data_IF_879337101800
#
_entry.id   IF_879337101800
#
_cell.length_a   1.000
_cell.length_b   1.000
_cell.length_c   1.000
_cell.angle_alpha   90.00
_cell.angle_beta   90.00
_cell.angle_gamma   90.00
#
_symmetry.space_group_name_H-M   'P 1'
#
loop_
_entity.id
_entity.type
_entity.pdbx_description
1 polymer ?
#
# COMPACT_ATOMS: atom_id res chain seq x y z
N UNK A 1 -14.81 -7.24 14.45
CA UNK A 1 -14.05 -6.85 15.99
C UNK A 1 -13.64 -5.32 15.56
N UNK A 2 -14.09 -4.44 16.32
CA UNK A 2 -13.90 -3.47 16.44
C UNK A 2 -12.69 -2.87 16.63
N UNK A 3 -12.76 -1.95 15.10
CA UNK A 3 -10.68 -1.89 14.82
C UNK A 3 -11.10 -0.16 15.43
N UNK A 4 -10.72 -0.39 17.08
CA UNK A 4 -10.01 0.71 17.97
C UNK A 4 -8.98 1.57 16.84
N UNK A 5 -9.09 3.34 17.20
CA UNK A 5 -7.50 3.96 16.42
C UNK A 5 -6.75 3.48 17.42
N UNK A 6 -5.53 2.89 17.58
CA UNK A 6 -4.12 2.23 18.28
C UNK A 6 -4.01 3.85 18.79
N UNK A 7 -3.67 5.09 18.28
CA UNK A 7 -3.42 6.04 18.89
C UNK A 7 -4.13 6.40 19.70
N UNK A 8 -5.28 6.19 20.35
CA UNK A 8 -5.94 6.31 21.57
C UNK A 8 -5.45 5.92 22.65
N UNK A 9 -4.54 4.70 22.24
CA UNK A 9 -4.11 3.45 23.69
C UNK A 9 -2.87 4.02 23.80
N UNK A 10 -2.12 4.79 23.21
CA UNK A 10 -0.62 5.43 23.31
C UNK A 10 -0.46 6.43 23.73
N UNK A 11 0.73 6.58 24.93
CA UNK A 11 1.43 7.40 25.56
C UNK A 11 1.88 9.00 24.59
N UNK A 12 1.47 9.93 24.41
CA UNK A 12 1.70 10.79 23.84
C UNK A 12 3.25 10.93 24.50
N UNK A 13 4.46 11.42 23.69
CA UNK A 13 5.72 11.94 23.82
C UNK A 13 5.63 13.48 24.39
N UNK A 14 4.25 14.02 23.58
CA UNK A 14 4.13 15.80 23.40
C UNK A 14 2.91 15.56 23.86
N UNK A 15 2.57 15.94 24.77
CA UNK A 15 1.24 16.00 25.45
C UNK A 15 0.44 16.98 24.50
N UNK A 16 0.76 18.17 24.32
CA UNK A 16 0.23 19.14 23.49
C UNK A 16 0.16 19.60 22.09
N UNK A 17 1.10 18.20 21.76
CA UNK A 17 1.22 17.89 19.86
C UNK A 17 -0.23 17.12 19.32
N UNK A 18 -0.92 18.18 18.74
CA UNK A 18 -2.25 18.20 18.40
C UNK A 18 -1.94 16.85 16.80
N UNK A 19 -2.41 15.59 17.33
CA UNK A 19 -2.55 14.19 16.26
C UNK A 19 -3.15 14.99 14.99
N UNK A 20 -2.90 15.98 14.19
CA UNK A 20 -3.34 15.90 12.92
C UNK A 20 -3.24 15.36 11.52
N UNK A 21 -2.39 14.31 12.15
CA UNK A 21 -2.95 13.16 10.70
C UNK A 21 -2.93 11.32 11.88
N UNK A 22 -4.11 11.47 12.20
CA UNK A 22 -4.47 10.04 13.03
C UNK A 22 -3.92 9.14 12.15
N UNK A 23 -3.00 7.99 12.10
CA UNK A 23 -2.60 6.67 11.57
C UNK A 23 -3.04 5.85 12.17
N UNK A 24 -4.78 4.93 11.47
CA UNK A 24 -4.80 3.32 12.19
C UNK A 24 -3.94 2.45 11.68
N UNK A 25 -2.84 2.69 11.24
CA UNK A 25 -1.67 1.67 11.45
C UNK A 25 -1.11 1.70 9.36
N UNK A 26 -0.83 0.72 9.31
CA UNK A 26 -0.30 -0.04 7.90
C UNK A 26 -1.48 -0.47 7.11
N UNK A 27 -2.15 -0.07 6.11
CA UNK A 27 -2.71 -0.63 5.30
C UNK A 27 -1.98 -2.05 4.31
N UNK A 28 -0.93 -1.83 3.59
CA UNK A 28 -0.30 -2.78 3.07
C UNK A 28 1.42 -2.01 2.78
N UNK A 29 2.07 -3.27 2.17
CA UNK A 29 3.81 -2.29 2.20
C UNK A 29 3.45 -3.39 0.23
N UNK A 30 3.11 -2.19 -0.50
CA UNK A 30 3.64 -3.13 -1.94
C UNK A 30 5.60 -2.99 -2.17
N UNK A 31 5.26 -3.80 -3.07
CA UNK A 31 6.90 -4.14 -2.97
C UNK A 31 7.50 -4.33 -5.12
N UNK A 32 8.18 -3.73 -5.46
CA UNK A 32 8.35 -3.89 -6.88
C UNK A 32 9.58 -4.52 -7.25
N UNK A 33 8.86 -6.44 -8.13
CA UNK A 33 9.66 -7.55 -7.56
C UNK A 33 9.72 -7.52 -8.97
N UNK A 34 11.14 -8.43 -9.25
CA UNK A 34 11.23 -9.04 -11.23
C UNK A 34 10.22 -10.29 -11.34
N UNK A 35 9.77 -11.00 -10.44
CA UNK A 35 8.56 -11.61 -10.77
C UNK A 35 8.03 -12.24 -9.76
N UNK A 36 6.41 -11.67 -9.56
CA UNK A 36 5.88 -11.57 -8.55
C UNK A 36 5.49 -12.79 -8.59
N UNK A 37 5.36 -13.85 -9.24
CA UNK A 37 5.12 -15.35 -9.03
C UNK A 37 5.80 -16.00 -8.16
N UNK A 38 6.82 -15.93 -8.60
CA UNK A 38 7.81 -16.30 -7.42
C UNK A 38 8.50 -16.04 -6.20
N UNK A 39 7.96 -14.65 -6.12
CA UNK A 39 8.14 -14.16 -5.08
C UNK A 39 7.05 -14.36 -3.87
N UNK A 40 5.86 -14.11 -4.87
CA UNK A 40 4.69 -14.77 -3.99
C UNK A 40 5.13 -16.07 -3.32
N UNK A 41 5.32 -17.44 -4.14
CA UNK A 41 5.76 -18.38 -3.51
C UNK A 41 6.54 -18.45 -2.57
N UNK A 42 7.77 -17.75 -2.70
CA UNK A 42 8.93 -17.43 -1.78
C UNK A 42 7.84 -17.29 -0.22
N UNK A 43 7.27 -15.91 -0.39
CA UNK A 43 6.92 -15.19 0.54
C UNK A 43 5.51 -15.87 1.52
N UNK A 44 4.74 -17.23 0.29
CA UNK A 44 3.94 -18.26 1.22
C UNK A 44 4.40 -19.48 2.06
N UNK A 45 5.86 -19.53 1.63
CA UNK A 45 6.81 -20.88 1.79
C UNK A 45 7.57 -21.02 2.98
N UNK A 46 8.14 -19.80 2.72
CA UNK A 46 9.07 -18.82 4.10
C UNK A 46 8.39 -18.51 5.41
N UNK A 47 7.67 -18.00 4.91
CA UNK A 47 7.19 -16.56 5.84
C UNK A 47 5.63 -17.10 6.51
N UNK A 48 5.05 -17.99 5.59
CA UNK A 48 3.78 -18.31 6.09
C UNK A 48 2.21 -18.04 5.30
N UNK A 49 2.69 -16.66 4.59
CA UNK A 49 1.56 -15.68 3.91
C UNK A 49 0.51 -16.42 3.36
N UNK A 50 -0.16 -16.04 3.22
CA UNK A 50 -1.20 -17.13 2.38
C UNK A 50 -2.11 -15.86 1.00
N UNK A 51 -2.75 -16.80 -0.24
CA UNK A 51 -2.85 -15.45 -1.29
C UNK A 51 -4.34 -15.41 -0.84
N UNK A 52 -4.49 -13.88 -0.68
CA UNK A 52 -5.54 -12.90 -0.49
C UNK A 52 -6.36 -12.24 -1.59
N UNK A 53 -5.65 -11.68 -2.47
CA UNK A 53 -6.05 -11.42 -4.07
C UNK A 53 -5.29 -11.21 -5.05
N UNK A 54 -5.69 -10.96 -6.70
CA UNK A 54 -4.65 -11.00 -7.48
C UNK A 54 -5.34 -10.08 -8.64
N UNK A 55 -4.20 -9.38 -9.64
CA UNK A 55 -4.47 -8.50 -10.47
C UNK A 55 -3.91 -8.79 -11.65
N UNK A 56 -3.55 -9.22 -12.85
CA UNK A 56 -3.60 -9.28 -13.98
C UNK A 56 -3.87 -9.94 -15.44
N UNK A 57 -3.76 -10.27 -16.43
CA UNK A 57 -4.13 -10.56 -17.41
C UNK A 57 -5.57 -10.76 -17.51
N UNK A 58 -5.70 -11.95 -16.60
CA UNK A 58 -6.81 -12.86 -16.96
C UNK A 58 -7.67 -11.35 -15.96
N UNK A 59 -7.43 -10.34 -15.39
CA UNK A 59 -8.20 -9.32 -14.08
C UNK A 59 -8.59 -8.74 -15.46
N UNK A 60 -7.48 -8.37 -16.42
CA UNK A 60 -8.04 -7.25 -17.18
C UNK A 60 -6.64 -5.94 -17.18
N UNK A 61 -5.98 -6.70 -16.20
CA UNK A 61 -4.87 -5.58 -16.17
C UNK A 61 -3.41 -5.81 -16.92
N UNK A 62 -3.35 -4.96 -17.50
CA UNK A 62 -2.22 -5.69 -19.15
C UNK A 62 -0.87 -4.83 -19.21
N UNK A 63 -0.77 -3.75 -18.13
CA UNK A 63 0.96 -3.23 -17.38
C UNK A 63 1.48 -4.08 -16.34
N UNK A 64 0.87 -4.97 -15.88
CA UNK A 64 1.44 -5.44 -14.51
C UNK A 64 0.82 -6.44 -14.32
N UNK A 65 1.27 -7.22 -13.07
CA UNK A 65 0.58 -8.22 -12.53
C UNK A 65 0.98 -8.41 -11.00
N UNK A 66 -0.22 -8.30 -10.26
CA UNK A 66 0.07 -7.86 -8.54
C UNK A 66 -0.60 -9.03 -7.93
N UNK A 67 0.14 -9.96 -7.16
CA UNK A 67 0.20 -10.77 -6.33
C UNK A 67 -0.02 -9.75 -4.77
N UNK A 68 -1.84 -10.67 -4.15
CA UNK A 68 -1.63 -9.63 -2.59
C UNK A 68 -1.73 -10.94 -1.89
N UNK A 69 -1.09 -10.76 -0.74
CA UNK A 69 -0.43 -11.86 0.19
C UNK A 69 -1.17 -11.60 1.71
N UNK A 70 -1.74 -12.30 2.62
CA UNK A 70 -2.24 -11.66 3.88
C UNK A 70 -1.54 -12.41 4.67
N UNK A 71 -0.96 -12.17 5.88
CA UNK A 71 -0.94 -13.10 6.92
C UNK A 71 -1.31 -11.93 8.54
N UNK A 72 -2.53 -12.51 9.31
CA UNK A 72 -3.05 -11.59 9.71
C UNK A 72 -3.48 -10.25 9.54
N UNK A 73 -2.91 -9.30 9.98
CA UNK A 73 -3.28 -7.80 9.84
C UNK A 73 -2.32 -7.02 8.52
N UNK A 74 -1.09 -8.12 7.87
CA UNK A 74 0.17 -7.65 7.51
C UNK A 74 -0.39 -8.48 5.81
N UNK A 75 -0.26 -7.10 4.47
CA UNK A 75 -0.36 -6.79 3.47
C UNK A 75 0.32 -7.03 2.48
N UNK A 76 1.12 -7.77 2.09
CA UNK A 76 2.27 -7.49 1.11
C UNK A 76 1.73 -7.44 -0.24
N UNK A 77 1.84 -6.60 -1.30
CA UNK A 77 1.49 -6.60 -2.67
C UNK A 77 2.56 -6.57 -3.27
N UNK A 78 2.70 -7.87 -4.26
CA UNK A 78 4.39 -7.95 -5.11
C UNK A 78 3.52 -7.84 -6.70
N UNK A 79 4.51 -6.86 -6.69
CA UNK A 79 4.11 -6.06 -8.45
C UNK A 79 5.23 -6.41 -9.13
N UNK A 80 4.71 -6.93 -10.80
CA UNK A 80 6.14 -7.00 -11.65
C UNK A 80 5.63 -6.28 -13.01
N UNK A 81 6.35 -5.40 -13.92
CA UNK A 81 5.76 -5.37 -15.36
C UNK A 81 5.69 -6.54 -16.12
N UNK A 82 4.65 -6.09 -16.96
CA UNK A 82 4.13 -6.98 -18.22
C UNK A 82 4.71 -6.03 -19.49
N UNK A 83 5.11 -4.69 -19.43
CA UNK A 83 5.37 -3.70 -20.59
C UNK A 83 6.98 -3.97 -20.04
N UNK A 84 7.63 -3.57 -21.39
CA UNK A 84 9.15 -2.82 -20.75
C UNK A 84 9.15 -1.25 -20.56
N UNK A 85 10.28 -1.09 -19.79
CA UNK A 85 9.90 0.42 -18.88
C UNK A 85 9.10 0.67 -18.65
N UNK A 86 8.87 1.91 -18.07
CA UNK A 86 7.89 2.57 -17.25
C UNK A 86 8.82 2.41 -15.59
N UNK A 87 7.63 2.86 -14.66
CA UNK A 87 7.98 3.47 -13.27
C UNK A 87 8.62 2.18 -12.40
N UNK A 88 8.00 0.69 -12.71
CA UNK A 88 8.30 -0.49 -12.15
C UNK A 88 9.46 -0.81 -12.84
N UNK A 89 9.97 -1.04 -13.85
CA UNK A 89 10.97 -1.33 -14.75
C UNK A 89 12.37 -0.20 -13.51
N UNK A 90 11.89 0.64 -13.82
CA UNK A 90 12.85 2.05 -13.36
C UNK A 90 13.45 1.77 -12.18
N UNK A 91 12.35 1.27 -11.08
CA UNK A 91 13.00 0.81 -10.01
C UNK A 91 13.74 -0.15 -10.13
N UNK A 92 13.37 -1.23 -10.47
CA UNK A 92 13.80 -2.63 -10.89
C UNK A 92 15.53 -2.31 -11.15
N UNK A 93 15.40 -1.36 -12.19
CA UNK A 93 17.06 -1.36 -12.47
C UNK A 93 17.65 -0.48 -12.14
N UNK A 94 17.06 0.50 -10.69
CA UNK A 94 17.66 0.83 -9.51
C UNK A 94 17.82 0.36 -8.55
N UNK A 95 17.04 -0.32 -7.93
CA UNK A 95 16.95 -1.09 -6.79
C UNK A 95 17.35 -2.78 -6.95
N UNK A 96 16.73 -3.51 -7.59
CA UNK A 96 16.56 -4.64 -7.82
C UNK A 96 14.66 -5.05 -6.86
N UNK A 97 14.46 -5.82 -6.35
CA UNK A 97 13.58 -6.37 -5.72
C UNK A 97 13.65 -5.31 -4.08
N UNK A 98 12.52 -4.82 -4.66
CA UNK A 98 12.66 -3.85 -3.39
C UNK A 98 11.41 -3.18 -2.77
N UNK A 99 10.96 -2.88 -1.39
CA UNK A 99 10.23 -2.07 -1.13
C UNK A 99 9.29 -0.78 -1.81
N UNK A 100 8.53 -0.12 -2.57
CA UNK A 100 7.89 0.89 -3.34
C UNK A 100 7.21 1.80 -2.65
N UNK A 101 5.98 1.33 -2.11
CA UNK A 101 4.89 1.79 -1.70
C UNK A 101 4.42 1.14 0.20
N UNK A 102 4.59 2.28 1.12
CA UNK A 102 3.94 1.88 2.37
C UNK A 102 2.79 2.85 2.86
N UNK A 103 1.10 2.01 2.41
CA UNK A 103 0.39 2.47 2.61
C UNK A 103 -0.09 2.28 3.60
N UNK A 104 -0.54 3.93 4.47
CA UNK A 104 -0.96 3.91 5.74
C UNK A 104 -2.51 3.90 5.55
N UNK A 105 -3.41 3.36 6.72
CA UNK A 105 -4.67 3.76 6.92
C UNK A 105 -4.98 5.16 7.59
N UNK A 106 -6.41 5.51 7.36
CA UNK A 106 -6.74 6.76 7.71
C UNK A 106 -7.89 7.16 7.76
N UNK A 107 -8.36 7.52 8.56
CA UNK A 107 -10.16 8.18 8.60
C UNK A 107 -10.54 8.60 7.27
N UNK A 108 -9.85 9.61 6.90
CA UNK A 108 -9.74 10.57 5.80
C UNK A 108 -8.52 10.63 4.72
N UNK A 109 -8.56 10.29 3.65
CA UNK A 109 -7.40 10.45 2.77
C UNK A 109 -7.56 11.77 1.63
N UNK A 110 -8.42 12.45 1.96
CA UNK A 110 -8.46 13.63 1.08
C UNK A 110 -7.35 14.42 2.17
N UNK A 111 -8.60 14.74 3.52
CA UNK A 111 -7.79 15.58 4.54
C UNK A 111 -6.34 15.43 4.85
N UNK A 112 -5.86 13.93 4.85
CA UNK A 112 -4.64 13.30 5.10
C UNK A 112 -3.94 14.05 4.12
N UNK A 113 -4.83 14.12 2.82
CA UNK A 113 -3.15 14.34 1.94
C UNK A 113 -3.10 16.26 1.84
N UNK A 114 -3.98 17.10 2.03
CA UNK A 114 -4.05 18.11 2.29
C UNK A 114 -3.08 18.60 3.53
N UNK A 115 -3.27 18.25 4.63
CA UNK A 115 -2.76 18.53 5.64
C UNK A 115 -0.96 18.46 5.52
N UNK A 116 -0.52 17.33 5.04
CA UNK A 116 0.90 17.18 4.86
C UNK A 116 1.38 17.94 3.87
N UNK A 117 0.70 18.29 2.78
CA UNK A 117 1.10 18.71 1.41
C UNK A 117 1.35 20.32 2.12
N UNK A 118 0.18 20.89 2.75
CA UNK A 118 0.15 21.91 3.10
C UNK A 118 1.66 22.47 4.17
N UNK A 119 1.78 21.06 4.63
CA UNK A 119 3.22 20.91 5.38
C UNK A 119 4.81 20.95 5.28
N UNK A 120 4.18 20.71 3.23
CA UNK A 120 5.83 20.51 2.90
C UNK A 120 6.19 19.39 2.10
N UNK A 121 5.05 18.16 2.41
CA UNK A 121 5.37 16.60 1.83
C UNK A 121 4.78 17.28 0.47
N UNK A 122 5.74 16.23 -0.61
CA UNK A 122 5.57 16.38 -1.74
C UNK A 122 4.36 15.74 -2.55
N UNK A 123 3.30 15.89 -3.72
CA UNK A 123 2.54 15.18 -3.56
C UNK A 123 3.19 14.24 -4.44
N UNK A 124 2.16 12.79 -4.64
CA UNK A 124 2.96 11.83 -5.73
C UNK A 124 1.53 11.69 -6.39
N UNK A 125 0.48 11.67 -5.73
CA UNK A 125 -0.34 11.04 -6.58
C UNK A 125 -1.90 12.36 -5.54
N UNK A 126 -2.49 13.00 -6.82
CA UNK A 126 -3.84 13.33 -5.88
C UNK A 126 -4.76 12.39 -5.59
N UNK A 127 -5.67 13.21 -4.89
CA UNK A 127 -6.31 12.36 -4.12
C UNK A 127 -7.22 11.95 -4.83
N UNK A 128 -7.99 10.23 -4.98
CA UNK A 128 -9.25 9.95 -5.99
C UNK A 128 -9.87 8.97 -4.77
N UNK A 129 -11.65 8.54 -5.59
CA UNK A 129 -12.18 7.87 -5.15
C UNK A 129 -12.08 6.56 -6.43
N UNK A 130 -12.21 5.19 -5.54
CA UNK A 130 -12.66 4.22 -6.72
C UNK A 130 -13.66 3.33 -5.95
N UNK A 131 -14.22 3.15 -7.02
CA UNK A 131 -15.51 2.46 -6.36
C UNK A 131 -15.85 1.18 -7.00
N UNK A 132 -16.53 -0.03 -6.32
CA UNK A 132 -16.90 -0.82 -7.14
C UNK A 132 -18.43 -1.57 -6.74
N UNK A 133 -18.90 -2.20 -6.79
CA UNK A 133 -20.04 -3.14 -5.80
C UNK A 133 -19.81 -3.28 -4.27
N UNK A 134 -18.79 -3.64 -3.66
CA UNK A 134 -19.00 -4.01 -2.67
C UNK A 134 -18.55 -2.73 -1.61
N UNK A 135 -17.85 -1.21 -2.30
CA UNK A 135 -17.92 0.15 -1.68
C UNK A 135 -16.83 1.05 -2.86
N UNK A 136 -16.15 2.00 -1.28
CA UNK A 136 -15.64 3.12 -2.49
C UNK A 136 -14.23 2.81 -1.44
N UNK A 137 -13.13 2.74 -2.13
CA UNK A 137 -11.69 3.24 -0.87
C UNK A 137 -11.26 4.79 -1.98
N UNK A 138 -10.52 5.37 -1.11
CA UNK A 138 -10.16 6.83 -1.23
C UNK A 138 -8.85 6.48 -0.59
N UNK A 139 -7.89 7.17 -1.41
CA UNK A 139 -6.79 6.87 -2.11
C UNK A 139 -6.04 8.67 -2.39
N UNK A 140 -4.80 8.33 -1.68
CA UNK A 140 -3.74 9.82 -1.99
C UNK A 140 -2.10 9.63 -1.57
N UNK A 141 -1.39 10.35 -2.22
CA UNK A 141 -0.06 9.97 -1.97
C UNK A 141 0.85 11.37 -2.30
#
# INVERSE_FOLDING_TARGET
MENKNIGDTLEKVVPEAEDFLPLNGTDYVELYVGNAKQAAHYYKTAFGFQSYAYAGLETGVKDRVSYVLSQDKIRLVLTTPLEPGGKINKHLNDHGDGVKVIALWVDDAYKSYEETTNRGAKSYMEPKTISDENGEVRLSG
#
